data_IF_443559077267
#
_entry.id   IF_443559077267
#
_cell.length_a   1.000
_cell.length_b   1.000
_cell.length_c   1.000
_cell.angle_alpha   90.00
_cell.angle_beta   90.00
_cell.angle_gamma   90.00
#
_symmetry.space_group_name_H-M   'P 1'
#
loop_
_entity.id
_entity.type
_entity.pdbx_description
1 polymer ?
#
# COMPACT_ATOMS: atom_id res chain seq x y z
N UNK A 1 17.58 -6.36 15.76
CA UNK A 1 17.70 -7.32 15.08
C UNK A 1 16.73 -7.22 14.06
N UNK A 2 17.54 -7.38 12.78
CA UNK A 2 16.55 -6.81 11.50
C UNK A 2 16.67 -8.14 10.78
N UNK A 3 15.57 -8.88 11.32
CA UNK A 3 14.89 -10.30 10.60
C UNK A 3 14.92 -10.42 9.03
N UNK A 4 16.02 -11.12 8.21
CA UNK A 4 15.95 -11.73 6.79
C UNK A 4 15.26 -12.69 6.83
N UNK A 5 13.67 -12.56 7.12
CA UNK A 5 12.88 -13.51 6.77
C UNK A 5 12.80 -13.62 5.08
N UNK A 6 13.05 -14.55 4.66
CA UNK A 6 12.16 -14.81 3.09
C UNK A 6 10.79 -14.03 3.25
N UNK A 7 10.53 -13.18 2.62
CA UNK A 7 9.47 -12.35 2.79
C UNK A 7 8.31 -13.35 2.17
N UNK A 8 7.18 -13.49 3.33
CA UNK A 8 5.96 -14.32 2.81
C UNK A 8 5.47 -13.79 2.09
N UNK A 9 5.43 -12.50 1.35
CA UNK A 9 5.06 -11.65 0.51
C UNK A 9 5.41 -12.23 -0.93
N UNK A 10 6.81 -13.07 -0.96
CA UNK A 10 7.72 -14.02 -2.30
C UNK A 10 6.60 -14.91 -2.84
N UNK A 11 5.47 -14.91 -1.89
CA UNK A 11 4.46 -16.45 -2.34
C UNK A 11 3.27 -15.96 -3.63
N UNK A 12 3.39 -16.48 -4.62
CA UNK A 12 2.87 -15.78 -5.68
C UNK A 12 0.98 -16.27 -5.46
N UNK A 13 0.10 -15.41 -5.93
CA UNK A 13 -1.01 -15.41 -5.93
C UNK A 13 -2.02 -14.65 -6.60
N UNK A 14 -3.50 -14.75 -7.09
CA UNK A 14 -4.69 -14.25 -7.49
C UNK A 14 -4.61 -12.68 -6.27
N UNK A 15 -5.35 -11.80 -6.70
CA UNK A 15 -5.59 -10.62 -6.24
C UNK A 15 -7.45 -11.16 -6.04
N UNK A 16 -7.63 -10.81 -4.66
CA UNK A 16 -9.18 -11.17 -3.75
C UNK A 16 -9.51 -9.66 -3.65
N UNK A 17 -10.79 -9.13 -3.01
CA UNK A 17 -11.14 -8.15 -2.06
C UNK A 17 -12.16 -7.40 -3.01
N UNK A 18 -12.50 -6.55 -2.49
CA UNK A 18 -13.07 -5.08 -3.05
C UNK A 18 -12.56 -4.24 -3.10
N UNK A 19 -11.92 -3.41 -1.88
CA UNK A 19 -11.70 -2.58 -1.84
C UNK A 19 -13.00 -1.21 -1.47
N UNK A 20 -12.80 -0.22 -0.93
CA UNK A 20 -13.87 0.61 -0.39
C UNK A 20 -14.06 1.87 -1.03
N UNK A 21 -15.49 2.38 -1.26
CA UNK A 21 -15.66 3.57 -2.50
C UNK A 21 -14.64 4.89 -0.93
N UNK A 22 -13.87 6.10 -1.81
CA UNK A 22 -13.44 6.86 -1.43
C UNK A 22 -14.33 8.13 -1.97
N UNK A 23 -14.17 9.03 -0.60
CA UNK A 23 -14.53 10.27 -0.83
C UNK A 23 -13.26 11.36 -0.22
N UNK A 24 -13.22 12.35 -1.47
CA UNK A 24 -12.10 13.69 -1.31
C UNK A 24 -11.59 12.87 -1.44
N UNK A 25 -9.78 13.76 -0.78
CA UNK A 25 -8.47 13.24 -1.08
C UNK A 25 -7.99 12.17 -0.56
N UNK A 26 -7.67 10.87 -1.53
CA UNK A 26 -7.13 9.74 -0.66
C UNK A 26 -6.21 9.35 0.35
N UNK A 27 -5.21 9.97 -0.08
CA UNK A 27 -4.11 9.51 0.95
C UNK A 27 -4.32 10.44 1.87
N UNK A 28 -4.90 11.82 2.11
CA UNK A 28 -5.16 12.61 3.20
C UNK A 28 -4.89 11.76 4.84
N UNK A 29 -5.72 10.82 4.70
CA UNK A 29 -5.91 9.78 6.02
C UNK A 29 -4.88 8.35 6.25
N UNK A 30 -3.80 8.75 5.70
CA UNK A 30 -2.86 7.91 5.48
C UNK A 30 -1.44 8.05 6.53
N UNK A 31 -1.83 8.52 6.95
CA UNK A 31 -1.24 9.31 8.41
C UNK A 31 -1.74 9.63 9.51
N UNK A 32 -2.83 8.55 9.59
CA UNK A 32 -4.08 8.28 10.93
C UNK A 32 -4.24 6.88 10.86
N UNK A 33 -4.54 6.53 12.23
CA UNK A 33 -5.22 5.49 12.35
C UNK A 33 -4.42 3.98 11.77
N UNK A 34 -5.52 3.42 11.09
CA UNK A 34 -4.59 2.06 10.16
C UNK A 34 -4.35 2.32 8.83
N UNK A 35 -4.59 4.08 8.34
CA UNK A 35 -4.39 4.13 6.88
C UNK A 35 -5.59 4.08 6.33
N UNK A 36 -5.26 4.38 4.98
CA UNK A 36 -6.61 4.54 4.11
C UNK A 36 -6.61 3.08 3.22
N UNK A 37 -8.03 2.56 3.23
CA UNK A 37 -8.36 1.64 2.03
C UNK A 37 -7.76 2.10 0.88
N UNK A 38 -7.54 0.59 0.10
CA UNK A 38 -7.73 0.53 -1.39
C UNK A 38 -8.83 1.17 -2.16
N UNK A 39 -8.53 1.94 -2.99
CA UNK A 39 -10.03 2.54 -3.25
C UNK A 39 -10.93 1.65 -4.43
N UNK A 40 -12.11 0.86 -4.60
CA UNK A 40 -12.57 0.06 -5.36
C UNK A 40 -12.55 -0.09 -6.34
N UNK A 41 -12.06 1.31 -7.14
CA UNK A 41 -11.81 0.91 -8.25
C UNK A 41 -10.32 0.87 -8.95
N UNK A 42 -9.35 0.70 -8.04
CA UNK A 42 -8.30 0.27 -8.48
C UNK A 42 -8.61 -1.47 -7.88
N UNK A 43 -8.95 -1.72 -6.82
CA UNK A 43 -9.54 -3.18 -7.09
C UNK A 43 -9.59 -4.06 -8.10
N UNK A 44 -11.30 -3.20 -8.57
CA UNK A 44 -11.85 -3.57 -9.89
C UNK A 44 -10.72 -4.27 -10.68
N UNK A 45 -10.08 -3.00 -11.19
CA UNK A 45 -8.74 -3.66 -12.03
C UNK A 45 -7.59 -4.60 -11.79
N UNK A 46 -7.33 -4.47 -10.87
CA UNK A 46 -6.71 -5.46 -10.19
C UNK A 46 -7.11 -7.24 -9.83
N UNK A 47 -8.59 -7.26 -9.83
CA UNK A 47 -8.87 -8.37 -8.90
C UNK A 47 -9.22 -9.41 -10.13
N UNK A 48 -8.74 -10.58 -9.99
CA UNK A 48 -8.54 -11.58 -10.17
C UNK A 48 -7.35 -12.14 -11.05
N UNK A 49 -6.42 -10.67 -11.38
CA UNK A 49 -5.02 -11.03 -11.67
C UNK A 49 -3.86 -11.87 -11.07
N UNK A 50 -3.20 -12.37 -11.41
CA UNK A 50 -1.89 -13.23 -10.59
C UNK A 50 -0.91 -12.31 -11.15
N UNK A 51 -0.45 -12.56 -9.95
CA UNK A 51 0.96 -11.91 -9.47
C UNK A 51 2.12 -13.21 -9.05
N UNK A 52 3.27 -13.07 -9.44
CA UNK A 52 4.45 -14.11 -8.89
C UNK A 52 5.30 -13.34 -7.62
N UNK A 53 4.82 -12.61 -7.39
CA UNK A 53 5.38 -12.06 -5.67
C UNK A 53 4.59 -10.96 -5.65
N UNK A 54 4.42 -9.94 -4.20
CA UNK A 54 4.01 -9.18 -3.91
C UNK A 54 4.92 -7.42 -4.82
N UNK A 55 6.22 -7.66 -4.93
CA UNK A 55 6.91 -6.76 -5.62
C UNK A 55 5.76 -6.34 -6.95
N UNK A 56 5.55 -7.37 -7.70
CA UNK A 56 4.97 -6.75 -9.06
C UNK A 56 3.95 -6.35 -8.89
N UNK A 57 2.49 -6.88 -8.38
CA UNK A 57 1.69 -6.47 -7.35
C UNK A 57 1.50 -4.86 -6.92
N UNK A 58 2.73 -4.72 -6.14
CA UNK A 58 2.80 -2.87 -5.80
C UNK A 58 2.98 -2.17 -6.80
N UNK A 59 3.82 -3.01 -8.03
CA UNK A 59 4.07 -2.18 -9.10
C UNK A 59 2.79 -1.95 -10.25
N UNK A 60 2.20 -2.81 -10.15
CA UNK A 60 0.94 -2.98 -10.91
C UNK A 60 -0.14 -2.13 -10.39
N UNK A 61 -0.20 -2.14 -9.26
CA UNK A 61 -1.11 -0.91 -8.26
C UNK A 61 -0.74 0.15 -8.32
N UNK A 62 0.42 0.92 -8.49
CA UNK A 62 0.77 2.31 -8.64
C UNK A 62 0.18 2.26 -9.94
N UNK A 63 0.37 1.72 -10.76
CA UNK A 63 0.16 1.91 -12.69
C UNK A 63 -1.06 2.59 -12.66
N UNK A 64 -2.40 1.19 -12.13
CA UNK A 64 -3.28 1.63 -11.96
C UNK A 64 -3.94 3.02 -11.06
N UNK A 65 -3.66 3.25 -10.51
CA UNK A 65 -3.61 3.86 -9.81
C UNK A 65 -3.27 5.51 -10.48
N UNK A 66 -2.16 5.64 -11.26
CA UNK A 66 -1.78 6.55 -12.39
C UNK A 66 -2.53 6.65 -13.60
N UNK A 67 -2.89 5.74 -14.01
CA UNK A 67 -4.37 5.47 -14.80
C UNK A 67 -5.53 5.54 -14.53
N UNK A 68 -5.76 6.13 -13.44
CA UNK A 68 -6.99 6.68 -12.93
C UNK A 68 -7.30 8.12 -12.68
N UNK A 69 -7.91 9.00 -13.79
CA UNK A 69 -8.14 10.31 -13.92
C UNK A 69 -8.03 10.88 -12.68
N UNK A 70 -9.34 10.08 -11.74
CA UNK A 70 -9.99 10.78 -10.36
C UNK A 70 -8.77 11.27 -9.39
N UNK A 71 -8.30 9.57 -9.38
CA UNK A 71 -6.84 9.53 -8.14
C UNK A 71 -5.52 10.05 -8.87
N UNK A 72 -5.34 10.24 -10.10
CA UNK A 72 -3.64 10.95 -10.52
C UNK A 72 -3.80 12.09 -9.85
N UNK A 73 -5.17 13.09 -10.85
CA UNK A 73 -5.86 14.36 -10.44
C UNK A 73 -5.16 14.76 -9.09
N UNK A 74 -5.12 14.13 -7.85
CA UNK A 74 -4.48 13.91 -6.62
C UNK A 74 -2.97 14.70 -6.04
N UNK A 75 -2.63 14.13 -7.47
CA UNK A 75 -0.85 13.84 -7.22
C UNK A 75 0.41 14.94 -7.89
N UNK A 76 0.69 15.67 -7.39
CA UNK A 76 1.66 16.26 -8.36
C UNK A 76 2.48 16.28 -8.99
N UNK A 77 2.91 16.41 -10.42
CA UNK A 77 3.92 15.87 -11.50
C UNK A 77 4.48 14.77 -11.44
N UNK A 78 5.54 14.84 -10.25
CA UNK A 78 6.64 14.05 -10.14
C UNK A 78 6.06 12.75 -9.46
N UNK A 79 4.91 12.97 -8.78
CA UNK A 79 4.37 12.01 -8.10
C UNK A 79 3.56 10.74 -9.32
N UNK A 80 3.24 11.63 -10.29
CA UNK A 80 2.34 10.96 -11.26
C UNK A 80 3.16 9.73 -12.35
N UNK A 81 4.61 10.90 -12.67
CA UNK A 81 5.79 10.21 -13.06
C UNK A 81 5.96 8.83 -12.10
N UNK A 82 6.63 8.73 -11.04
CA UNK A 82 6.77 7.95 -10.49
C UNK A 82 5.66 6.48 -10.34
N UNK A 83 4.88 6.93 -9.88
CA UNK A 83 3.69 5.90 -10.49
C UNK A 83 3.19 5.38 -11.39
N UNK A 84 3.68 6.10 -12.69
CA UNK A 84 3.51 5.57 -14.39
C UNK A 84 4.50 4.44 -15.01
N UNK A 85 5.72 4.47 -13.67
CA UNK A 85 6.77 3.65 -13.64
C UNK A 85 6.29 2.42 -12.62
N UNK A 86 5.15 1.93 -11.79
CA UNK A 86 5.13 1.67 -10.85
C UNK A 86 5.76 1.48 -9.28
N UNK A 87 6.19 3.05 -8.97
CA UNK A 87 6.64 3.29 -8.15
C UNK A 87 5.82 3.85 -7.77
N UNK A 88 6.36 3.82 -5.71
CA UNK A 88 4.93 4.56 -4.89
C UNK A 88 5.30 5.75 -5.01
N UNK A 89 4.28 6.91 -4.88
CA UNK A 89 4.48 8.12 -4.19
C UNK A 89 4.95 8.37 -3.33
N UNK A 90 5.77 10.15 -3.32
CA UNK A 90 6.06 10.19 -2.13
C UNK A 90 5.48 11.18 -1.09
N UNK A 91 6.01 10.94 0.04
CA UNK A 91 4.88 11.33 1.54
C UNK A 91 5.28 12.57 1.55
N UNK A 92 4.54 13.63 2.28
CA UNK A 92 5.42 14.63 2.84
C UNK A 92 6.58 14.57 3.65
N UNK A 93 7.48 15.41 3.85
CA UNK A 93 8.35 15.29 4.21
C UNK A 93 8.05 15.02 5.75
N UNK A 94 7.28 15.52 6.47
CA UNK A 94 7.14 15.70 8.06
C UNK A 94 6.22 14.36 8.08
N UNK A 95 5.66 13.68 7.31
CA UNK A 95 5.03 11.56 7.44
C UNK A 95 6.31 10.98 6.79
N UNK A 96 7.17 11.31 6.39
CA UNK A 96 8.65 10.72 6.23
C UNK A 96 9.09 9.61 7.61
N UNK A 97 9.69 8.31 7.63
CA UNK A 97 10.38 7.85 8.49
C UNK A 97 11.46 8.06 8.34
N UNK A 98 12.13 8.88 8.74
CA UNK A 98 14.07 9.16 7.99
C UNK A 98 14.07 8.77 6.73
N UNK A 99 14.64 7.53 5.93
CA UNK A 99 15.37 7.00 4.64
C UNK A 99 13.92 6.86 4.31
N UNK A 100 12.73 6.47 4.70
CA UNK A 100 11.47 5.80 4.30
C UNK A 100 10.39 6.77 3.88
N UNK A 101 10.78 7.16 2.72
CA UNK A 101 10.17 8.60 2.10
C UNK A 101 8.39 8.07 1.30
N UNK A 102 8.48 7.05 0.56
CA UNK A 102 7.57 6.80 -0.25
C UNK A 102 5.83 6.24 0.61
N UNK A 103 5.07 6.19 0.34
CA UNK A 103 3.74 5.78 0.59
C UNK A 103 3.49 4.20 0.79
N UNK A 104 3.70 3.34 1.99
CA UNK A 104 3.65 1.66 2.34
C UNK A 104 2.08 0.96 1.87
N UNK A 105 2.57 0.07 1.07
CA UNK A 105 1.37 -0.63 1.30
C UNK A 105 1.39 -1.83 2.62
N UNK A 106 0.41 -1.69 3.83
CA UNK A 106 0.87 -2.31 4.73
C UNK A 106 -0.04 -3.62 4.65
N UNK A 107 -0.54 -4.42 5.35
CA UNK A 107 -0.98 -5.82 5.79
C UNK A 107 -1.40 -5.86 7.39
N UNK A 108 -2.70 -5.51 7.55
CA UNK A 108 -3.72 -5.39 8.63
C UNK A 108 -3.79 -6.22 9.37
N UNK A 109 -4.23 -8.03 8.82
CA UNK A 109 -3.80 -8.72 9.06
C UNK A 109 -2.70 -9.41 9.05
N UNK A 110 -1.27 -9.72 9.65
CA UNK A 110 0.31 -9.86 8.94
C UNK A 110 0.09 -11.26 8.34
N UNK A 111 0.65 -11.37 7.19
CA UNK A 111 1.57 -12.47 6.94
C UNK A 111 1.85 -14.01 7.78
N UNK A 112 2.29 -13.21 8.70
CA UNK A 112 3.01 -14.01 9.30
C UNK A 112 2.09 -14.76 10.09
N UNK A 113 1.12 -14.11 10.66
CA UNK A 113 -0.23 -14.43 11.66
C UNK A 113 -1.60 -15.04 10.89
N UNK A 114 -1.25 -15.89 9.33
CA UNK A 114 -2.18 -16.49 8.56
C UNK A 114 -3.16 -15.36 7.60
N UNK A 115 -2.43 -14.00 7.11
CA UNK A 115 -3.06 -12.85 6.96
C UNK A 115 -2.68 -12.85 5.75
N UNK A 116 -4.11 -12.91 4.46
CA UNK A 116 -3.51 -12.79 2.72
C UNK A 116 -3.17 -11.89 2.16
N UNK A 117 -1.82 -12.32 1.21
CA UNK A 117 -0.83 -11.94 0.49
C UNK A 117 -1.90 -10.60 0.10
N UNK A 118 -2.64 -10.90 -1.07
CA UNK A 118 -3.68 -10.13 -2.10
C UNK A 118 -4.66 -10.26 -1.99
N UNK A 119 -5.32 -10.18 -0.59
CA UNK A 119 -6.82 -9.93 -0.66
C UNK A 119 -6.56 -8.40 -0.27
N UNK A 120 -7.28 -7.54 -1.16
CA UNK A 120 -7.45 -6.25 -1.06
C UNK A 120 -7.60 -5.65 -0.04
N UNK A 121 -8.58 -6.41 1.04
CA UNK A 121 -9.16 -5.67 2.11
C UNK A 121 -8.38 -5.60 3.24
N UNK A 122 -7.43 -6.47 3.36
CA UNK A 122 -5.92 -6.71 4.54
C UNK A 122 -4.96 -5.55 3.76
N UNK A 123 -5.27 -4.91 2.77
CA UNK A 123 -4.31 -3.89 2.56
C UNK A 123 -4.82 -2.58 2.64
N UNK A 124 -3.63 -1.86 3.74
CA UNK A 124 -3.99 -0.10 3.83
C UNK A 124 -2.52 0.55 2.81
N UNK A 125 -2.85 1.73 2.86
CA UNK A 125 -1.73 2.70 2.66
C UNK A 125 -1.52 3.59 3.57
N UNK A 126 -0.31 3.26 4.09
CA UNK A 126 0.54 4.45 5.21
C UNK A 126 0.95 5.30 4.47
N UNK A 127 1.60 6.17 5.24
CA UNK A 127 3.11 7.14 5.46
C UNK A 127 3.69 6.18 6.22
N UNK A 128 5.19 6.22 5.78
CA UNK A 128 6.12 5.88 6.45
C UNK A 128 6.68 5.98 7.84
N UNK A 129 6.17 6.98 8.45
CA UNK A 129 5.83 7.32 9.72
C UNK A 129 4.79 6.57 10.70
N UNK A 130 3.53 6.73 9.97
CA UNK A 130 2.48 5.91 10.87
C UNK A 130 3.37 4.42 10.63
N UNK A 131 3.60 3.76 9.56
CA UNK A 131 3.47 2.41 9.41
C UNK A 131 4.88 1.77 10.63
N UNK A 132 5.66 2.89 10.92
CA UNK A 132 7.06 2.67 11.94
C UNK A 132 6.07 2.46 12.99
N UNK A 133 5.38 3.55 13.48
CA UNK A 133 4.48 3.90 15.14
C UNK A 133 3.81 2.51 15.20
N UNK A 134 2.92 1.70 13.93
CA UNK A 134 2.16 0.83 14.46
C UNK A 134 3.08 -0.27 14.85
N UNK A 135 4.00 -0.56 13.95
CA UNK A 135 5.20 -1.78 14.33
C UNK A 135 5.86 -1.60 15.62
N UNK A 136 6.36 -0.50 15.70
CA UNK A 136 6.58 -0.04 17.21
C UNK A 136 5.65 -0.89 18.01
N UNK A 137 4.44 -0.15 18.33
CA UNK A 137 3.45 -0.85 19.51
C UNK A 137 3.51 -1.65 19.18
N UNK A 138 3.14 -2.57 18.47
CA UNK A 138 3.10 -4.00 18.03
C UNK A 138 4.16 -4.77 18.78
N UNK A 139 5.44 -4.38 18.57
CA UNK A 139 6.42 -5.29 19.89
C UNK A 139 6.31 -5.07 21.17
N UNK A 140 5.18 -4.06 21.52
CA UNK A 140 5.27 -4.34 22.66
C UNK A 140 3.75 -4.74 23.60
N UNK A 141 3.63 -5.75 22.77
CA UNK A 141 2.45 -6.66 23.04
C UNK A 141 2.81 -7.71 23.25
N UNK A 142 3.86 -8.67 22.84
CA UNK A 142 4.28 -10.12 22.65
C UNK A 142 4.71 -10.58 23.98
#
# INVERSE_FOLDING_TARGET
MYVYLKSLRDEPGVVTGRGERITGIWLAGAGKDMGVPIPSQIADKLRGRWFSHFGRFRAAFWREVANDPELVGQFIISNRERMSVGKAPKAKKIDSGGKRIPFEIHHVKFIKDNGEVYNIDNLRILTPKLHIELHSKNKGKQ
#
